data_IF_774696046773
#
_entry.id   IF_774696046773
#
_cell.length_a   1.000
_cell.length_b   1.000
_cell.length_c   1.000
_cell.angle_alpha   90.00
_cell.angle_beta   90.00
_cell.angle_gamma   90.00
#
_symmetry.space_group_name_H-M   'P 1'
#
loop_
_entity.id
_entity.type
_entity.pdbx_description
1 polymer ?
#
# COMPACT_ATOMS: atom_id res chain seq x y z
N UNK A 1 0.39 -1.42 -8.74
CA UNK A 1 0.28 -3.22 -8.50
C UNK A 1 1.15 -3.38 -8.39
N UNK A 2 1.80 -4.81 -7.83
CA UNK A 2 2.95 -5.84 -8.28
C UNK A 2 3.17 -6.20 -9.43
N UNK A 3 4.22 -6.39 -10.31
CA UNK A 3 4.71 -6.45 -11.29
C UNK A 3 4.43 -5.19 -12.30
N UNK A 4 3.81 -3.99 -11.72
CA UNK A 4 3.33 -2.81 -12.46
C UNK A 4 5.04 -1.70 -12.07
N UNK A 5 4.87 -1.05 -13.18
CA UNK A 5 5.76 0.17 -13.46
C UNK A 5 5.02 1.55 -13.11
N UNK A 6 5.95 2.21 -13.20
CA UNK A 6 5.31 3.93 -12.72
C UNK A 6 5.02 4.55 -14.08
N UNK A 7 5.30 4.01 -15.28
CA UNK A 7 4.93 4.47 -16.44
C UNK A 7 3.00 3.91 -16.80
N UNK A 8 2.21 3.03 -15.82
CA UNK A 8 1.40 2.33 -15.70
C UNK A 8 0.27 3.42 -14.96
N UNK A 9 0.76 4.22 -14.73
CA UNK A 9 0.24 5.78 -13.81
C UNK A 9 -0.15 6.83 -15.01
N UNK A 10 0.16 6.24 -16.06
CA UNK A 10 -0.40 6.87 -17.53
C UNK A 10 -1.97 6.98 -17.84
N UNK A 11 -2.33 5.80 -17.25
CA UNK A 11 -3.56 5.77 -17.90
C UNK A 11 -4.63 6.62 -16.78
N UNK A 12 -4.21 6.22 -15.65
CA UNK A 12 -4.64 7.51 -14.32
C UNK A 12 -4.59 8.83 -14.74
N UNK A 13 -3.45 9.59 -15.34
CA UNK A 13 -3.30 10.34 -15.29
C UNK A 13 -3.90 10.84 -16.63
N UNK A 14 -4.12 10.31 -17.55
CA UNK A 14 -5.21 10.72 -18.99
C UNK A 14 -6.65 11.03 -17.91
N UNK A 15 -6.92 10.65 -17.34
CA UNK A 15 -8.25 10.61 -16.48
C UNK A 15 -8.27 11.65 -16.01
N UNK A 16 -6.85 12.18 -14.97
CA UNK A 16 -7.11 13.02 -14.12
C UNK A 16 -6.36 14.51 -14.19
N UNK A 17 -5.64 14.47 -15.29
CA UNK A 17 -4.92 16.04 -15.79
C UNK A 17 -6.11 16.66 -16.74
N UNK A 18 -7.12 16.49 -17.07
CA UNK A 18 -8.06 17.23 -17.96
C UNK A 18 -8.68 18.13 -16.27
N UNK A 19 -8.69 17.33 -15.46
CA UNK A 19 -9.33 18.70 -14.14
C UNK A 19 -7.82 19.04 -13.68
N UNK A 20 -6.32 19.14 -14.28
CA UNK A 20 -5.71 20.34 -13.56
C UNK A 20 -5.11 19.69 -12.47
N UNK A 21 -5.16 18.36 -12.22
CA UNK A 21 -4.36 18.00 -11.09
C UNK A 21 -3.03 16.97 -12.08
N UNK A 22 -1.81 17.50 -12.16
CA UNK A 22 -0.95 16.53 -12.37
C UNK A 22 -0.45 15.27 -11.39
N UNK A 23 0.05 14.14 -12.05
CA UNK A 23 0.02 12.83 -11.55
C UNK A 23 1.67 12.67 -11.55
N UNK A 24 2.55 12.36 -10.54
CA UNK A 24 3.99 11.89 -10.14
C UNK A 24 4.16 10.74 -9.58
N UNK A 25 4.36 9.67 -10.47
CA UNK A 25 4.79 8.48 -10.64
C UNK A 25 6.09 7.93 -10.13
N UNK A 26 6.69 6.69 -9.01
CA UNK A 26 7.90 6.27 -9.41
C UNK A 26 7.56 4.90 -8.94
N UNK A 27 8.93 4.10 -9.50
CA UNK A 27 8.76 2.90 -9.35
C UNK A 27 8.97 2.09 -7.47
N UNK A 28 8.90 1.32 -7.42
CA UNK A 28 9.06 0.65 -6.29
C UNK A 28 10.04 -0.13 -6.40
N UNK A 29 10.99 -0.51 -5.17
CA UNK A 29 12.26 -1.69 -5.38
C UNK A 29 12.02 -2.87 -5.97
N UNK A 30 12.74 -3.09 -7.07
CA UNK A 30 12.63 -4.18 -7.68
C UNK A 30 11.63 -4.32 -9.02
N UNK A 31 10.66 -2.93 -9.22
CA UNK A 31 10.01 -2.90 -10.16
C UNK A 31 10.16 -1.65 -11.34
N UNK A 32 9.98 -1.71 -12.51
CA UNK A 32 10.22 -0.97 -13.53
C UNK A 32 11.75 -0.70 -14.11
N UNK A 33 12.28 0.60 -13.73
CA UNK A 33 13.21 0.83 -14.17
C UNK A 33 13.92 1.42 -11.92
N UNK A 34 13.46 1.25 -11.49
CA UNK A 34 14.02 1.45 -10.27
C UNK A 34 15.82 1.00 -9.86
N UNK A 35 16.56 1.60 -9.77
CA UNK A 35 17.86 0.74 -9.85
C UNK A 35 18.24 -0.69 -9.19
N UNK A 36 17.28 -0.85 -8.66
CA UNK A 36 17.62 -2.53 -7.83
C UNK A 36 16.56 -3.51 -9.09
N UNK A 37 16.10 -2.83 -10.14
CA UNK A 37 14.93 -3.43 -10.43
C UNK A 37 16.36 -4.49 -11.64
N UNK A 38 16.23 -5.84 -11.51
CA UNK A 38 16.82 -6.65 -12.27
C UNK A 38 15.99 -7.10 -13.92
N UNK A 39 16.49 -6.43 -15.14
CA UNK A 39 15.51 -6.39 -16.29
C UNK A 39 15.73 -8.20 -16.69
N UNK A 40 16.29 -9.00 -16.01
CA UNK A 40 16.34 -10.08 -16.39
C UNK A 40 14.97 -11.32 -15.26
N UNK A 41 14.91 -10.46 -14.37
CA UNK A 41 13.78 -10.53 -13.55
C UNK A 41 12.62 -11.44 -14.07
N UNK A 42 12.18 -12.45 -14.19
CA UNK A 42 10.77 -12.70 -14.43
C UNK A 42 9.59 -12.56 -13.10
N UNK A 43 10.49 -12.29 -12.40
CA UNK A 43 9.06 -12.39 -11.04
C UNK A 43 9.55 -11.16 -10.03
N UNK A 44 9.44 -9.60 -10.40
CA UNK A 44 9.75 -8.67 -9.49
C UNK A 44 9.15 -8.64 -8.00
N UNK A 45 8.05 -9.34 -8.56
CA UNK A 45 7.03 -9.39 -6.99
C UNK A 45 7.57 -10.26 -5.90
N UNK A 46 8.23 -11.28 -6.63
CA UNK A 46 8.87 -12.28 -5.48
C UNK A 46 10.35 -11.83 -5.02
N UNK A 47 10.86 -10.96 -5.36
CA UNK A 47 12.59 -10.56 -4.89
C UNK A 47 11.80 -9.06 -4.49
N UNK A 48 10.56 -8.74 -4.41
CA UNK A 48 9.85 -7.50 -3.71
C UNK A 48 9.71 -8.25 -2.18
N UNK A 49 8.78 -9.39 -2.18
CA UNK A 49 8.66 -10.26 -1.29
C UNK A 49 9.74 -10.70 -0.42
N UNK A 50 11.07 -10.96 -0.74
CA UNK A 50 11.68 -11.67 -0.08
C UNK A 50 11.80 -12.95 -0.93
N UNK A 51 11.25 -13.55 -1.40
CA UNK A 51 10.83 -14.78 -1.68
C UNK A 51 12.34 -15.22 -3.10
N UNK A 52 12.46 -16.41 -2.43
CA UNK A 52 13.82 -16.92 -3.43
C UNK A 52 13.50 -18.38 -3.75
N UNK A 53 13.06 -18.59 -4.64
CA UNK A 53 12.97 -19.86 -5.32
C UNK A 53 13.82 -20.92 -5.47
N UNK A 54 15.16 -20.46 -5.95
CA UNK A 54 16.26 -21.29 -6.31
C UNK A 54 16.56 -21.82 -4.74
N UNK A 55 17.01 -20.88 -3.61
CA UNK A 55 17.20 -20.94 -1.98
C UNK A 55 15.91 -22.19 -1.84
N UNK A 56 14.76 -21.92 -1.88
CA UNK A 56 13.43 -22.24 -1.30
C UNK A 56 13.38 -21.27 0.25
N UNK A 57 13.73 -20.28 0.19
CA UNK A 57 13.84 -19.63 1.33
C UNK A 57 13.43 -18.09 1.41
N UNK A 58 12.63 -17.92 2.46
CA UNK A 58 11.94 -16.49 2.77
C UNK A 58 12.65 -15.09 3.64
N UNK A 59 13.25 -14.32 2.99
CA UNK A 59 14.25 -13.57 3.54
C UNK A 59 13.13 -12.18 3.90
N UNK A 60 13.08 -12.12 5.37
CA UNK A 60 11.94 -10.95 5.85
C UNK A 60 12.98 -10.19 5.91
N UNK A 61 14.07 -9.76 6.20
CA UNK A 61 14.89 -8.68 5.92
C UNK A 61 14.89 -7.92 4.59
N UNK A 62 14.75 -8.61 3.12
CA UNK A 62 14.92 -7.75 1.95
C UNK A 62 13.24 -7.61 2.21
N UNK A 63 12.18 -8.09 2.74
CA UNK A 63 10.94 -7.93 2.43
C UNK A 63 10.98 -6.70 2.87
N UNK A 64 11.53 -6.27 4.28
CA UNK A 64 11.33 -5.02 4.96
C UNK A 64 12.10 -3.76 4.33
N UNK A 65 13.82 -4.62 4.14
CA UNK A 65 14.28 -3.55 2.63
C UNK A 65 12.88 -3.06 1.55
N UNK A 66 13.08 -4.14 1.43
CA UNK A 66 12.23 -3.37 -0.25
C UNK A 66 11.16 -2.24 0.71
N UNK A 67 9.67 -2.42 1.34
CA UNK A 67 9.02 -1.59 1.85
C UNK A 67 10.22 -0.65 2.40
N UNK A 68 10.92 -0.42 3.30
CA UNK A 68 11.79 0.92 4.03
C UNK A 68 12.31 1.60 2.57
N UNK A 69 12.71 1.35 1.84
CA UNK A 69 13.74 1.91 0.80
C UNK A 69 12.36 2.25 -0.25
N UNK A 70 11.16 1.56 -0.65
CA UNK A 70 10.57 2.40 -1.41
C UNK A 70 9.62 3.10 -0.71
N UNK A 71 9.20 3.87 0.39
CA UNK A 71 8.74 4.42 1.42
C UNK A 71 9.97 5.91 1.11
N UNK A 72 11.36 5.46 1.31
CA UNK A 72 12.55 6.30 1.53
C UNK A 72 12.86 6.83 0.25
N UNK A 73 12.72 6.45 -0.81
CA UNK A 73 12.51 6.80 -1.96
C UNK A 73 10.91 8.19 -2.18
N UNK A 74 10.04 7.77 -2.27
CA UNK A 74 8.71 8.11 -2.28
C UNK A 74 8.67 9.48 -0.82
N UNK A 75 9.83 9.35 0.06
CA UNK A 75 9.36 10.41 0.85
C UNK A 75 10.46 11.44 0.35
N UNK A 76 11.78 11.24 -0.36
CA UNK A 76 12.22 12.05 -0.96
C UNK A 76 12.19 12.71 -2.36
N UNK A 77 11.05 12.19 -3.06
CA UNK A 77 10.38 12.70 -4.17
C UNK A 77 9.43 13.71 -3.64
N UNK A 78 8.98 13.37 -2.66
CA UNK A 78 7.57 14.48 -1.60
C UNK A 78 8.79 15.47 -1.23
N UNK A 79 9.70 15.66 -0.45
CA UNK A 79 10.91 16.46 -0.55
C UNK A 79 11.45 17.66 -1.52
N UNK A 80 11.30 16.62 -2.29
CA UNK A 80 11.52 17.36 -3.65
C UNK A 80 10.86 18.09 -4.40
N UNK A 81 9.51 17.97 -4.36
CA UNK A 81 7.91 18.47 -4.83
C UNK A 81 8.08 19.62 -4.11
N UNK A 82 8.40 19.66 -2.68
CA UNK A 82 7.77 20.69 -1.73
C UNK A 82 8.73 21.83 -2.03
N UNK A 83 9.85 21.53 -2.86
CA UNK A 83 10.96 22.33 -2.84
C UNK A 83 10.56 23.69 -4.20
N UNK A 84 8.92 23.20 -5.01
CA UNK A 84 9.05 23.56 -5.94
C UNK A 84 9.99 23.99 -7.28
N UNK A 85 10.06 22.44 -7.67
CA UNK A 85 10.83 22.50 -8.64
C UNK A 85 10.95 22.80 -10.35
N UNK A 86 11.62 23.77 -10.52
CA UNK A 86 11.85 23.50 -12.40
C UNK A 86 12.42 22.40 -12.80
N UNK A 87 11.30 21.62 -13.46
CA UNK A 87 11.54 20.47 -13.75
C UNK A 87 12.50 20.29 -15.10
N UNK A 88 11.67 21.35 -15.83
CA UNK A 88 12.44 21.30 -17.37
C UNK A 88 13.57 22.52 -17.25
N UNK A 89 14.00 23.01 -16.25
CA UNK A 89 14.87 24.28 -15.99
C UNK A 89 14.19 25.63 -17.39
N UNK A 90 13.22 25.95 -17.83
CA UNK A 90 12.61 26.96 -18.16
C UNK A 90 12.63 28.87 -17.38
N UNK A 91 13.16 28.31 -15.64
CA UNK A 91 13.07 29.28 -14.81
C UNK A 91 11.90 29.22 -13.98
N UNK A 92 10.53 28.46 -14.77
CA UNK A 92 9.64 28.35 -13.83
C UNK A 92 9.45 27.42 -13.17
N UNK A 93 8.49 27.38 -11.57
CA UNK A 93 7.85 26.36 -11.14
C UNK A 93 6.96 25.54 -11.73
N UNK A 94 7.00 24.52 -12.29
CA UNK A 94 6.75 22.90 -12.87
C UNK A 94 5.49 22.56 -11.89
N UNK A 95 5.83 22.48 -10.53
CA UNK A 95 4.43 21.91 -9.15
C UNK A 95 4.50 22.99 -8.32
N UNK A 96 3.18 23.21 -8.02
CA UNK A 96 3.01 24.21 -7.06
C UNK A 96 1.59 22.94 -6.40
N UNK A 97 2.44 22.90 -5.01
CA UNK A 97 1.85 21.45 -3.74
C UNK A 97 0.63 22.70 -3.36
N UNK A 98 -0.56 22.45 -3.68
CA UNK A 98 -1.51 23.43 -3.02
C UNK A 98 -2.35 22.25 -2.30
N UNK A 99 -2.35 20.98 -2.91
CA UNK A 99 -3.14 20.08 -2.15
C UNK A 99 -2.21 18.82 -2.66
N UNK A 100 -2.45 18.16 -1.63
CA UNK A 100 -1.10 16.75 -1.80
C UNK A 100 -2.37 15.53 -1.79
N UNK A 101 -2.23 14.54 -3.05
CA UNK A 101 -3.08 13.58 -2.87
C UNK A 101 -2.45 11.62 -3.16
N UNK A 102 -2.62 11.33 -2.22
CA UNK A 102 -1.87 9.93 -2.17
C UNK A 102 -2.96 9.09 -3.26
N UNK A 103 -2.56 8.53 -4.18
CA UNK A 103 -3.36 7.15 -4.90
C UNK A 103 -2.21 6.10 -5.08
N UNK A 104 -2.96 4.57 -4.05
CA UNK A 104 -2.01 3.42 -4.03
C UNK A 104 -3.38 2.25 -4.77
N UNK A 105 -2.46 1.50 -5.46
CA UNK A 105 -3.23 0.22 -5.95
C UNK A 105 -3.03 -0.94 -5.47
N UNK A 106 -3.96 -1.56 -5.16
CA UNK A 106 -2.35 -3.18 -4.96
C UNK A 106 -1.16 -2.76 -4.31
N UNK A 107 -0.25 -3.12 -4.22
CA UNK A 107 1.09 -2.77 -3.90
C UNK A 107 1.09 -1.74 -3.09
N UNK A 108 0.89 -0.62 -3.73
CA UNK A 108 0.51 0.92 -4.19
C UNK A 108 -0.05 1.23 -2.75
N UNK A 109 -1.58 0.48 -2.82
CA UNK A 109 -2.43 0.83 -1.61
C UNK A 109 -1.59 0.11 -0.24
N UNK A 110 -1.33 -0.89 -0.26
CA UNK A 110 -0.33 -1.48 0.76
C UNK A 110 0.91 -0.82 1.52
N UNK A 111 1.61 0.05 0.68
CA UNK A 111 2.70 0.89 0.87
C UNK A 111 2.26 2.28 1.11
N UNK A 112 1.20 2.56 1.32
CA UNK A 112 -0.17 3.44 1.61
C UNK A 112 -0.01 4.42 3.13
N UNK A 113 -0.41 3.24 3.83
CA UNK A 113 -0.10 3.17 5.38
C UNK A 113 1.36 3.59 5.66
N UNK A 114 1.97 3.15 5.40
CA UNK A 114 3.61 3.26 6.07
C UNK A 114 4.03 4.84 4.97
N UNK A 115 4.34 5.26 4.13
CA UNK A 115 3.90 6.45 3.47
C UNK A 115 3.21 7.71 4.68
N UNK A 116 2.17 7.59 4.47
CA UNK A 116 1.04 8.50 4.90
C UNK A 116 1.00 8.75 6.62
N UNK A 117 1.67 7.48 7.38
CA UNK A 117 2.18 7.50 8.65
C UNK A 117 3.36 8.51 9.29
N UNK A 118 4.32 8.52 8.21
CA UNK A 118 5.76 9.12 7.66
C UNK A 118 5.36 10.66 7.32
N UNK A 119 4.20 11.26 6.55
CA UNK A 119 4.51 12.52 6.10
C UNK A 119 3.15 12.98 6.06
N UNK A 120 3.06 14.02 6.93
CA UNK A 120 1.89 14.86 7.27
C UNK A 120 1.32 15.50 6.03
N UNK A 121 1.57 15.85 4.93
CA UNK A 121 1.36 16.86 4.42
C UNK A 121 0.17 16.23 3.13
N UNK A 122 -0.22 14.87 2.94
CA UNK A 122 -1.19 14.41 2.50
C UNK A 122 -2.41 15.15 2.91
N UNK A 123 -3.59 16.35 1.71
CA UNK A 123 -4.75 16.49 2.11
C UNK A 123 -5.82 15.21 2.14
N UNK A 124 -5.77 13.98 1.28
CA UNK A 124 -6.38 12.93 1.11
C UNK A 124 -5.43 11.65 0.63
N UNK A 125 -6.11 10.24 0.41
CA UNK A 125 -5.73 9.27 0.29
C UNK A 125 -6.58 8.49 -0.17
N UNK A 126 -6.10 7.85 -1.69
CA UNK A 126 -7.08 6.45 -1.67
C UNK A 126 -6.60 5.18 -1.61
N UNK A 127 -6.41 3.96 -0.89
CA UNK A 127 -6.23 2.83 -1.05
C UNK A 127 -6.61 2.22 -2.04
N UNK A 128 -6.57 1.46 -2.98
CA UNK A 128 -7.79 0.77 -3.46
C UNK A 128 -6.72 -0.75 -3.64
N UNK A 129 -7.84 -1.52 -3.11
CA UNK A 129 -7.55 -2.71 -3.24
C UNK A 129 -6.07 -3.24 -2.44
N UNK A 130 -6.75 -2.80 -1.46
CA UNK A 130 -5.01 -2.46 -0.47
C UNK A 130 -5.61 -3.83 0.68
N UNK A 131 -4.34 -4.05 1.06
CA UNK A 131 -4.97 -4.94 2.79
C UNK A 131 -3.57 -5.04 3.71
N UNK A 132 -3.82 -5.37 4.90
CA UNK A 132 -2.68 -5.57 5.81
C UNK A 132 -3.14 -7.03 5.91
N UNK A 133 -2.52 -7.28 7.65
CA UNK A 133 -2.06 -9.05 7.93
C UNK A 133 -1.10 -9.77 6.64
N UNK A 134 0.04 -8.96 7.01
CA UNK A 134 0.51 -9.64 5.29
C UNK A 134 0.67 -11.53 5.14
N UNK A 135 0.88 -11.65 6.53
CA UNK A 135 0.68 -13.35 6.48
C UNK A 135 -0.62 -14.11 5.62
N UNK A 136 -1.25 -13.21 5.91
CA UNK A 136 -2.74 -13.66 5.39
C UNK A 136 -2.78 -14.15 3.60
N UNK A 137 -2.25 -12.94 3.13
CA UNK A 137 -1.38 -13.40 1.99
C UNK A 137 -1.17 -14.88 1.19
N UNK A 138 -0.24 -15.15 2.26
CA UNK A 138 0.51 -16.41 1.98
C UNK A 138 -0.20 -17.42 2.30
N UNK A 139 -1.47 -17.40 2.62
CA UNK A 139 -2.87 -18.59 2.90
C UNK A 139 -3.64 -18.54 1.93
N UNK A 140 -4.07 -17.41 1.48
CA UNK A 140 -5.16 -16.73 1.03
C UNK A 140 -5.09 -15.78 -0.45
N UNK A 141 -4.46 -16.24 -0.97
CA UNK A 141 -4.54 -15.29 -2.43
C UNK A 141 -3.87 -16.88 -3.51
N UNK A 142 -4.58 -16.06 -4.90
CA UNK A 142 -5.07 -16.68 -5.79
C UNK A 142 -3.38 -17.00 -6.23
N UNK A 143 -2.68 -15.88 -6.54
CA UNK A 143 -1.68 -15.96 -6.59
C UNK A 143 -0.24 -17.28 -5.57
N UNK A 144 -0.82 -17.55 -4.36
CA UNK A 144 -0.02 -17.85 -4.02
C UNK A 144 -0.27 -19.47 -4.23
N UNK A 145 -1.41 -19.94 -4.63
CA UNK A 145 -2.35 -21.03 -4.90
C UNK A 145 -1.03 -21.87 -5.22
N UNK A 146 -0.10 -20.96 -6.84
CA UNK A 146 0.50 -21.73 -7.58
C UNK A 146 1.96 -21.95 -6.52
N UNK A 147 1.85 -21.19 -5.24
CA UNK A 147 3.40 -21.44 -4.68
C UNK A 147 2.70 -22.23 -3.54
N UNK A 148 1.69 -22.99 -3.02
CA UNK A 148 1.14 -23.37 -1.84
C UNK A 148 2.39 -24.85 -1.49
N UNK A 149 3.02 -25.63 -2.96
CA UNK A 149 3.84 -26.65 -3.21
C UNK A 149 5.02 -26.01 -2.20
N UNK A 150 5.59 -24.88 -2.74
CA UNK A 150 6.85 -24.35 -2.00
C UNK A 150 6.59 -23.94 -0.65
N UNK A 151 6.04 -23.45 -0.30
CA UNK A 151 5.43 -23.32 0.84
C UNK A 151 5.25 -24.20 1.64
N UNK A 152 4.81 -25.43 1.37
CA UNK A 152 4.49 -26.73 1.85
C UNK A 152 5.90 -27.53 2.35
N UNK A 153 6.42 -27.03 1.36
CA UNK A 153 7.93 -27.38 1.44
C UNK A 153 8.65 -26.84 2.27
N UNK A 154 9.08 -25.16 2.50
CA UNK A 154 9.38 -24.68 3.75
C UNK A 154 9.21 -24.38 4.70
N UNK A 155 7.53 -24.38 4.82
CA UNK A 155 6.80 -24.72 6.39
C UNK A 155 6.57 -25.99 6.46
N UNK A 156 5.58 -26.99 6.25
CA UNK A 156 5.22 -28.10 5.90
C UNK A 156 4.08 -27.80 6.06
N UNK A 157 3.07 -28.70 6.43
CA UNK A 157 1.49 -28.79 6.39
C UNK A 157 0.73 -27.40 6.54
N UNK A 158 -0.29 -27.42 6.00
CA UNK A 158 -1.02 -26.21 6.49
C UNK A 158 -1.12 -25.55 7.88
N UNK A 159 -1.20 -27.31 8.28
CA UNK A 159 -1.65 -26.35 9.80
C UNK A 159 -0.52 -27.04 10.65
N UNK A 160 0.80 -26.66 10.67
CA UNK A 160 1.91 -26.23 10.67
C UNK A 160 2.13 -24.84 10.13
N UNK A 161 1.76 -24.52 9.26
CA UNK A 161 1.60 -22.54 8.84
C UNK A 161 0.93 -21.84 9.52
N UNK A 162 -0.44 -22.21 9.89
CA UNK A 162 -1.36 -21.62 10.69
C UNK A 162 -0.78 -21.84 12.54
N UNK A 163 0.25 -22.42 12.79
CA UNK A 163 0.99 -22.42 13.87
C UNK A 163 2.03 -21.31 14.16
N UNK A 164 2.59 -21.29 12.87
CA UNK A 164 3.75 -20.25 13.01
C UNK A 164 3.12 -18.94 12.39
N UNK A 165 2.13 -18.96 12.25
CA UNK A 165 1.14 -17.62 11.68
C UNK A 165 1.94 -16.29 12.98
N UNK A 166 1.60 -16.56 13.95
CA UNK A 166 2.06 -15.23 14.66
C UNK A 166 3.47 -14.82 14.34
N UNK A 167 4.67 -16.04 14.32
CA UNK A 167 5.84 -15.31 14.62
C UNK A 167 6.42 -14.99 12.88
N UNK A 168 5.25 -15.82 12.33
CA UNK A 168 5.64 -14.91 10.35
C UNK A 168 5.36 -13.71 10.84
N UNK A 169 4.25 -13.49 11.40
CA UNK A 169 3.44 -11.96 11.59
C UNK A 169 4.63 -10.97 12.29
N UNK A 170 5.14 -11.61 13.25
CA UNK A 170 6.32 -10.56 14.59
C UNK A 170 7.41 -10.13 13.25
N UNK A 171 7.68 -11.26 12.46
CA UNK A 171 9.18 -11.05 11.62
C UNK A 171 8.77 -9.92 10.30
N UNK A 172 7.40 -9.55 10.02
CA UNK A 172 7.13 -8.95 9.14
C UNK A 172 6.15 -7.68 9.23
N UNK A 173 6.25 -7.50 10.94
CA UNK A 173 5.33 -6.37 11.37
C UNK A 173 5.58 -4.79 10.89
N UNK A 174 7.07 -4.91 10.79
CA UNK A 174 7.85 -3.49 10.52
C UNK A 174 6.74 -2.84 8.90
N UNK A 175 6.70 -4.07 8.14
CA UNK A 175 6.57 -3.81 6.35
C UNK A 175 4.69 -3.83 6.54
N UNK A 176 4.24 -4.30 7.83
CA UNK A 176 2.81 -4.62 7.55
C UNK A 176 2.47 -3.35 7.28
N UNK A 177 1.02 -3.09 6.64
CA UNK A 177 0.15 -1.98 6.28
C UNK A 177 -0.97 -1.88 7.38
N UNK A 178 -1.22 -2.58 8.37
CA UNK A 178 -1.95 -2.90 9.61
C UNK A 178 -1.37 -2.31 10.36
N UNK A 179 0.07 -2.26 11.01
CA UNK A 179 0.79 -1.55 11.68
C UNK A 179 0.77 -0.07 11.83
N UNK A 180 0.96 -0.31 10.75
CA UNK A 180 1.05 1.93 10.17
C UNK A 180 0.01 2.01 10.12
N UNK A 181 -1.33 1.43 9.95
CA UNK A 181 -2.45 1.88 9.46
C UNK A 181 -3.05 2.86 10.87
N UNK A 182 -3.28 2.28 11.89
CA UNK A 182 -2.88 3.53 13.63
C UNK A 182 -2.98 4.23 13.21
N UNK A 183 -1.70 4.79 12.88
CA UNK A 183 -0.75 5.70 13.05
C UNK A 183 -1.16 6.97 11.99
N UNK A 184 -1.65 6.54 10.61
CA UNK A 184 -2.78 7.03 9.57
C UNK A 184 -3.80 8.20 10.08
N UNK A 185 -4.54 7.00 11.29
CA UNK A 185 -5.89 7.50 11.24
C UNK A 185 -6.58 7.75 12.32
N UNK A 186 -5.73 7.12 13.49
CA UNK A 186 -5.90 7.36 14.89
C UNK A 186 -4.81 7.98 15.91
N UNK A 187 -3.69 7.80 15.59
CA UNK A 187 -2.75 8.03 16.44
C UNK A 187 -1.58 8.44 15.81
N UNK A 188 -1.59 9.66 15.51
CA UNK A 188 -0.22 9.89 14.39
C UNK A 188 0.75 10.46 15.01
N UNK A 189 2.20 10.36 14.51
CA UNK A 189 3.79 10.47 15.59
C UNK A 189 3.52 11.95 15.05
N UNK A 190 2.88 12.50 14.70
CA UNK A 190 2.71 14.29 15.02
C UNK A 190 1.38 14.87 15.33
N UNK A 191 1.38 16.03 15.38
CA UNK A 191 -0.12 16.59 15.89
C UNK A 191 -0.98 16.91 14.76
N UNK A 192 -0.47 16.70 13.32
CA UNK A 192 -0.89 17.24 12.11
C UNK A 192 -2.50 16.50 11.86
N UNK A 193 -3.30 16.92 10.95
CA UNK A 193 -4.58 16.68 10.13
C UNK A 193 -4.54 15.24 10.05
N UNK A 194 -5.44 14.45 9.79
CA UNK A 194 -5.75 12.88 9.10
C UNK A 194 -6.03 13.28 8.45
N UNK A 195 -5.16 13.15 7.01
CA UNK A 195 -5.80 12.72 5.46
C UNK A 195 -7.36 12.47 5.43
N UNK A 196 -7.96 13.00 4.80
CA UNK A 196 -9.53 12.11 4.27
C UNK A 196 -8.92 10.99 3.52
N UNK A 197 -9.61 9.79 3.51
CA UNK A 197 -9.76 8.54 3.08
C UNK A 197 -10.79 7.84 2.63
N UNK A 198 -10.21 7.10 1.65
CA UNK A 198 -11.44 6.69 0.67
C UNK A 198 -10.34 4.93 0.28
N UNK A 199 -11.12 4.10 0.90
CA UNK A 199 -10.95 2.69 1.16
C UNK A 199 -11.51 1.93 0.86
N UNK A 200 -11.80 1.69 -1.21
CA UNK A 200 -12.59 0.83 -1.63
C UNK A 200 -11.99 -0.77 -1.44
N UNK A 201 -13.37 -1.66 -1.11
CA UNK A 201 -12.79 -3.15 -0.90
C UNK A 201 -13.41 -4.14 -1.66
N UNK A 202 -12.97 -5.19 -2.33
CA UNK A 202 -13.71 -5.64 -3.36
C UNK A 202 -13.71 -7.31 -2.81
N UNK A 203 -15.33 -7.47 -2.58
CA UNK A 203 -15.50 -8.85 -1.77
C UNK A 203 -14.94 -10.12 -2.61
N UNK A 204 -14.60 -9.93 -3.86
CA UNK A 204 -14.50 -11.41 -4.70
C UNK A 204 -12.81 -11.07 -5.44
N UNK A 205 -12.33 -10.12 -4.97
CA UNK A 205 -10.69 -10.17 -5.05
C UNK A 205 -9.84 -11.62 -4.57
N UNK A 206 -9.12 -12.04 -5.33
CA UNK A 206 -8.97 -13.24 -5.17
C UNK A 206 -7.16 -12.91 -5.21
N UNK A 207 -6.19 -11.69 -5.38
CA UNK A 207 -5.43 -11.01 -5.01
C UNK A 207 -5.03 -10.78 -3.68
N UNK A 208 -5.60 -9.62 -3.46
CA UNK A 208 -6.08 -9.30 -2.31
C UNK A 208 -7.07 -9.57 -1.22
N UNK A 209 -7.00 -10.46 -0.31
CA UNK A 209 -8.05 -11.05 0.13
C UNK A 209 -8.50 -10.61 1.10
N UNK A 210 -10.40 -10.69 0.58
CA UNK A 210 -11.14 -9.76 1.42
C UNK A 210 -10.90 -9.73 3.24
N UNK A 211 -10.25 -10.51 3.39
CA UNK A 211 -9.73 -10.77 4.98
C UNK A 211 -8.78 -10.25 5.25
N UNK A 212 -7.76 -9.70 4.35
CA UNK A 212 -6.27 -8.68 4.53
C UNK A 212 -6.63 -7.30 4.52
N UNK A 213 -8.11 -7.09 3.37
CA UNK A 213 -8.76 -5.51 3.22
C UNK A 213 -9.35 -5.07 4.49
N UNK A 214 -9.88 -6.36 5.02
CA UNK A 214 -10.63 -5.95 6.18
C UNK A 214 -9.86 -5.67 7.50
N UNK A 215 -8.83 -6.44 7.54
CA UNK A 215 -8.05 -6.58 8.59
C UNK A 215 -7.52 -4.89 8.52
N UNK A 216 -7.09 -4.32 7.40
CA UNK A 216 -6.38 -2.91 7.19
C UNK A 216 -7.16 -1.82 7.62
N UNK A 217 -8.86 -2.20 6.98
CA UNK A 217 -9.64 -1.41 7.03
C UNK A 217 -10.20 -0.99 8.89
N UNK A 218 -10.49 -2.24 9.48
CA UNK A 218 -10.35 -2.23 11.29
C UNK A 218 -9.16 -1.82 11.80
N UNK A 219 -7.70 -1.86 11.27
CA UNK A 219 -6.51 -1.31 11.55
C UNK A 219 -6.61 0.48 11.49
N UNK A 220 -7.16 0.84 10.58
CA UNK A 220 -8.00 2.48 10.51
C UNK A 220 -8.65 3.00 11.09
N UNK A 221 -9.32 1.97 11.15
CA UNK A 221 -11.00 2.35 11.93
C UNK A 221 -11.46 3.15 10.98
N UNK A 222 -11.73 2.79 10.02
CA UNK A 222 -12.48 3.30 9.08
C UNK A 222 -14.43 3.73 9.35
N UNK A 223 -14.78 4.71 9.59
CA UNK A 223 -16.15 3.90 9.62
C UNK A 223 -16.34 3.33 7.96
N UNK A 224 -17.98 2.03 8.14
CA UNK A 224 -18.21 1.68 7.26
C UNK A 224 -19.42 1.88 6.32
N UNK A 225 -19.04 2.59 5.14
CA UNK A 225 -20.53 3.44 4.14
C UNK A 225 -21.69 2.52 3.78
N UNK A 226 -22.89 2.76 4.51
CA UNK A 226 -23.97 2.52 4.17
C UNK A 226 -24.32 2.90 2.62
N UNK A 227 -24.94 1.84 1.68
CA UNK A 227 -25.42 0.72 2.37
C UNK A 227 -24.35 -0.56 2.44
N UNK A 228 -24.11 -1.12 3.44
CA UNK A 228 -23.04 -2.06 4.28
C UNK A 228 -23.56 -3.87 3.09
N UNK A 229 -22.99 -3.70 1.93
CA UNK A 229 -22.86 -5.25 1.26
C UNK A 229 -22.47 -6.05 2.26
N UNK A 230 -20.96 -6.45 2.86
CA UNK A 230 -20.85 -6.91 3.58
C UNK A 230 -19.81 -6.71 4.92
N UNK A 231 -21.13 -7.05 6.03
CA UNK A 231 -19.94 -6.82 7.27
C UNK A 231 -18.81 -6.62 8.03
N UNK A 232 -17.90 -5.38 7.81
CA UNK A 232 -16.98 -5.53 8.49
C UNK A 232 -17.15 -5.30 10.38
N UNK A 233 -16.61 -5.86 11.29
CA UNK A 233 -16.59 -6.44 12.57
C UNK A 233 -16.18 -5.45 13.00
N UNK A 234 -16.33 -4.56 14.05
CA UNK A 234 -15.79 -3.43 15.28
C UNK A 234 -15.92 -2.29 14.20
N UNK A 235 -16.39 -2.06 12.87
CA UNK A 235 -16.49 -0.99 12.14
C UNK A 235 -18.00 0.25 12.33
N UNK A 236 -17.62 1.17 12.54
CA UNK A 236 -18.91 1.67 12.61
C UNK A 236 -19.71 2.10 11.52
N UNK A 237 -20.82 1.56 11.45
CA UNK A 237 -21.83 2.16 10.16
C UNK A 237 -22.43 3.39 10.11
N UNK A 238 -22.29 4.08 8.72
CA UNK A 238 -22.52 5.94 8.66
C UNK A 238 -22.77 5.73 7.40
N UNK A 239 -24.11 6.46 7.86
CA UNK A 239 -24.99 6.61 6.16
C UNK A 239 -24.08 7.90 5.23
N UNK A 240 -24.33 7.74 3.79
CA UNK A 240 -23.75 8.55 3.34
C UNK A 240 -24.27 9.48 2.55
N UNK A 241 -23.70 10.18 1.11
CA UNK A 241 -22.63 10.46 1.00
C UNK A 241 -21.78 10.94 2.14
N UNK A 242 -20.65 11.03 2.51
CA UNK A 242 -19.60 11.64 3.72
C UNK A 242 -18.88 12.60 2.65
N UNK A 243 -18.49 13.72 3.51
CA UNK A 243 -17.13 14.80 2.43
C UNK A 243 -16.24 15.18 3.08
N UNK A 244 -15.83 14.18 4.26
CA UNK A 244 -14.78 14.33 4.98
C UNK A 244 -14.69 13.06 5.80
N UNK A 245 -13.66 12.39 6.04
CA UNK A 245 -14.30 11.37 7.40
C UNK A 245 -13.83 11.49 8.16
N UNK A 246 -13.30 13.04 8.95
CA UNK A 246 -13.58 13.41 10.19
C UNK A 246 -14.51 14.47 10.12
N UNK A 247 -15.33 13.76 11.31
CA UNK A 247 -16.33 14.95 11.64
C UNK A 247 -15.71 16.55 11.86
N UNK A 248 -15.96 17.46 10.80
CA UNK A 248 -16.00 18.69 10.53
C UNK A 248 -15.19 19.49 9.50
N UNK A 249 -15.41 18.83 8.54
CA UNK A 249 -15.22 19.31 7.13
C UNK A 249 -16.91 20.07 6.77
N UNK A 250 -16.94 21.32 7.82
CA UNK A 250 -18.23 22.47 6.68
C UNK A 250 -17.36 22.76 5.60
#
# INVERSE_FOLDING_TARGET
>A
GINSRADSGDSFAALVNPLGVPVVAVDAMHHGQHPTSDSDSAMPALNFLGVNLSQLAFDTQNLRGSFDQTIADRLQLLQLLEQQPDIDGDGSVDVELSTLIYYGDSLGGMLGPQLLANHSGFDAAVLAIAGGDLPVFTTDTAEMENYQGILEALVGPPDRFDRLTPVLQSMVDASDPAVWAHHVMVERFDDSLVPDMLFPVCDTDTDVPPAAAKALARAMNLPHLSPVVESVPLLEVVEGPLHANLSGGG
#
